data_IF_651356448423
#
_entry.id   IF_651356448423
#
_cell.length_a   1.000
_cell.length_b   1.000
_cell.length_c   1.000
_cell.angle_alpha   90.00
_cell.angle_beta   90.00
_cell.angle_gamma   90.00
#
_symmetry.space_group_name_H-M   'P 1'
#
loop_
_entity.id
_entity.type
_entity.pdbx_description
1 polymer ?
#
# COMPACT_ATOMS: atom_id res chain seq x y z
N UNK A 1 -21.07 13.64 18.31
CA UNK A 1 -19.65 12.93 17.85
C UNK A 1 -18.15 13.67 17.65
N UNK A 2 -17.53 12.61 18.51
CA UNK A 2 -15.94 13.32 19.06
C UNK A 2 -15.53 13.33 17.67
N UNK A 3 -14.99 14.98 17.28
CA UNK A 3 -14.20 15.47 16.07
C UNK A 3 -13.16 14.78 15.60
N UNK A 4 -12.43 13.42 16.24
CA UNK A 4 -11.45 12.69 15.70
C UNK A 4 -12.35 11.47 15.50
N UNK A 5 -13.84 11.09 15.79
CA UNK A 5 -14.13 9.69 15.06
C UNK A 5 -14.63 10.67 13.77
N UNK A 6 -15.23 11.55 14.04
CA UNK A 6 -15.84 11.90 12.52
C UNK A 6 -14.50 12.05 11.56
N UNK A 7 -13.25 12.98 11.70
CA UNK A 7 -12.45 12.64 10.38
C UNK A 7 -12.10 11.25 10.45
N UNK A 8 -12.00 10.29 11.35
CA UNK A 8 -12.08 8.53 10.67
C UNK A 8 -12.88 8.41 10.11
N UNK A 9 -14.03 8.31 10.35
CA UNK A 9 -15.09 7.97 9.14
C UNK A 9 -15.03 8.76 7.94
N UNK A 10 -14.62 9.91 7.98
CA UNK A 10 -14.62 10.52 6.50
C UNK A 10 -13.36 9.85 6.14
N UNK A 11 -12.06 9.98 6.76
CA UNK A 11 -10.98 9.50 5.96
C UNK A 11 -11.07 8.11 5.22
N UNK A 12 -12.14 7.35 6.20
CA UNK A 12 -12.43 5.87 6.18
C UNK A 12 -13.18 5.76 4.84
N UNK A 13 -14.23 6.66 4.59
CA UNK A 13 -15.43 6.63 3.06
C UNK A 13 -14.44 7.24 1.97
N UNK A 14 -13.71 8.23 2.18
CA UNK A 14 -12.84 8.95 1.19
C UNK A 14 -12.32 7.59 0.28
N UNK A 15 -11.39 6.49 1.63
CA UNK A 15 -10.76 5.86 0.93
C UNK A 15 -11.00 4.58 0.49
N UNK A 16 -12.32 4.42 0.46
CA UNK A 16 -13.19 3.48 0.12
C UNK A 16 -13.82 3.92 -1.42
N UNK A 17 -14.14 4.88 -1.11
CA UNK A 17 -14.71 5.44 -2.53
C UNK A 17 -13.54 5.64 -3.36
N UNK A 18 -12.62 6.01 -2.82
CA UNK A 18 -11.08 6.26 -3.95
C UNK A 18 -10.58 4.74 -4.68
N UNK A 19 -10.70 3.84 -3.38
CA UNK A 19 -10.23 2.09 -4.05
C UNK A 19 -11.62 1.91 -4.74
N UNK A 20 -13.10 2.29 -4.81
CA UNK A 20 -14.00 1.60 -5.67
C UNK A 20 -13.61 2.55 -7.07
N UNK A 21 -12.80 3.61 -6.95
CA UNK A 21 -13.07 4.38 -8.56
C UNK A 21 -11.93 4.46 -9.29
N UNK A 22 -11.06 3.49 -8.74
CA UNK A 22 -9.75 3.51 -9.42
C UNK A 22 -8.45 3.32 -8.72
N UNK A 23 -8.36 3.17 -7.39
CA UNK A 23 -7.82 2.93 -6.15
C UNK A 23 -7.28 0.91 -6.71
N UNK A 24 -8.17 0.62 -6.90
CA UNK A 24 -8.27 -0.83 -6.68
C UNK A 24 -7.59 -1.49 -7.71
N UNK A 25 -8.44 -0.77 -9.05
CA UNK A 25 -7.64 -1.17 -10.14
C UNK A 25 -6.18 -0.99 -10.48
N UNK A 26 -5.77 0.36 -10.19
CA UNK A 26 -4.12 0.62 -10.29
C UNK A 26 -3.48 -0.13 -9.35
N UNK A 27 -3.57 -0.96 -7.93
CA UNK A 27 -3.33 -1.62 -7.24
C UNK A 27 -3.05 -2.86 -7.89
N UNK A 28 -4.17 -3.54 -8.55
CA UNK A 28 -4.27 -4.52 -9.30
C UNK A 28 -3.10 -4.33 -10.24
N UNK A 29 -3.43 -3.57 -11.29
CA UNK A 29 -2.24 -3.35 -11.77
C UNK A 29 -0.51 -3.29 -11.65
N UNK A 30 -0.46 -2.70 -10.52
CA UNK A 30 0.79 -2.82 -9.49
C UNK A 30 1.39 -4.22 -9.12
N UNK A 31 0.27 -4.97 -8.51
CA UNK A 31 0.65 -6.35 -8.10
C UNK A 31 0.89 -7.36 -9.66
N UNK A 32 0.14 -7.11 -10.22
CA UNK A 32 0.59 -7.70 -11.59
C UNK A 32 1.61 -7.24 -12.13
N UNK A 33 2.43 -6.48 -12.17
CA UNK A 33 3.58 -6.02 -13.01
C UNK A 33 4.68 -5.98 -12.26
N UNK A 34 4.42 -6.06 -10.86
CA UNK A 34 5.77 -6.39 -9.75
C UNK A 34 5.91 -8.09 -9.88
N UNK A 35 4.80 -8.80 -9.92
CA UNK A 35 4.78 -9.87 -9.85
C UNK A 35 5.02 -10.86 -10.98
N UNK A 36 5.21 -10.32 -11.97
CA UNK A 36 5.23 -11.15 -13.56
C UNK A 36 6.33 -10.29 -14.20
N UNK A 37 6.53 -8.98 -13.96
CA UNK A 37 7.44 -8.30 -14.45
C UNK A 37 7.26 -7.71 -16.02
N UNK A 38 6.31 -7.78 -16.30
CA UNK A 38 5.35 -7.36 -17.62
C UNK A 38 5.27 -6.16 -17.35
N UNK A 39 5.25 -5.38 -18.53
CA UNK A 39 5.25 -3.90 -18.50
C UNK A 39 3.57 -3.16 -17.75
N UNK A 40 2.59 -2.48 -18.04
CA UNK A 40 1.92 -2.22 -17.39
C UNK A 40 0.41 -2.14 -18.65
N UNK A 41 0.38 -2.47 -19.42
CA UNK A 41 -0.42 -2.53 -20.55
C UNK A 41 -0.36 -3.64 -20.80
N UNK A 42 0.57 -5.06 -20.44
CA UNK A 42 0.50 -6.21 -21.10
C UNK A 42 -0.09 -6.40 -19.82
N UNK A 43 0.37 -6.36 -18.27
CA UNK A 43 -0.44 -6.77 -17.30
C UNK A 43 -1.86 -6.08 -17.15
N UNK A 44 -2.25 -4.81 -17.50
CA UNK A 44 -3.61 -4.66 -17.70
C UNK A 44 -4.96 -5.83 -18.22
N UNK A 45 -4.06 -5.74 -20.40
CA UNK A 45 -4.69 -6.58 -20.94
C UNK A 45 -4.82 -8.54 -20.27
N UNK A 46 -4.03 -8.69 -19.65
CA UNK A 46 -3.64 -10.08 -19.07
C UNK A 46 -4.28 -10.21 -17.91
N UNK A 47 -4.60 -8.98 -17.03
CA UNK A 47 -5.81 -9.33 -16.11
C UNK A 47 -7.49 -9.03 -16.98
N UNK A 48 -7.74 -8.31 -18.11
CA UNK A 48 -8.52 -7.90 -18.65
C UNK A 48 -9.03 -9.59 -19.56
N UNK A 49 -8.26 -9.96 -20.27
CA UNK A 49 -8.31 -11.63 -20.81
C UNK A 49 -9.13 -12.99 -19.92
N UNK A 50 -9.53 -12.34 -18.60
CA UNK A 50 -10.19 -13.45 -18.05
C UNK A 50 -11.91 -12.88 -18.29
N UNK A 51 -12.33 -14.61 -17.75
CA UNK A 51 -13.77 -14.40 -18.03
C UNK A 51 -15.17 -13.49 -17.06
N UNK A 52 -14.20 -12.30 -16.66
CA UNK A 52 -14.41 -11.36 -15.59
C UNK A 52 -14.25 -10.07 -16.57
N UNK A 53 -13.48 -10.05 -17.54
CA UNK A 53 -13.18 -8.71 -18.71
C UNK A 53 -12.99 -7.74 -17.36
N UNK A 54 -12.86 -6.30 -17.84
CA UNK A 54 -12.21 -5.15 -17.35
C UNK A 54 -12.87 -5.44 -16.12
N UNK A 55 -13.82 -6.03 -15.15
CA UNK A 55 -14.25 -6.29 -13.85
C UNK A 55 -13.15 -6.50 -12.80
N UNK A 56 -12.41 -7.52 -14.19
CA UNK A 56 -11.14 -8.68 -13.03
C UNK A 56 -10.34 -6.98 -12.34
N UNK A 57 -10.30 -5.96 -12.72
CA UNK A 57 -9.24 -4.69 -12.37
C UNK A 57 -9.80 -4.27 -11.33
N UNK A 58 -10.85 -4.87 -10.38
CA UNK A 58 -11.60 -4.40 -9.07
C UNK A 58 -11.81 -5.99 -8.31
N UNK A 59 -11.19 -6.64 -8.73
CA UNK A 59 -10.76 -7.77 -8.16
C UNK A 59 -10.35 -7.68 -6.53
N UNK A 60 -10.62 -8.46 -5.25
CA UNK A 60 -10.36 -7.96 -4.10
C UNK A 60 -10.32 -6.24 -3.62
N UNK A 61 -11.56 -5.97 -4.08
CA UNK A 61 -11.85 -4.58 -3.53
C UNK A 61 -12.71 -5.04 -2.13
N UNK A 62 -13.16 -6.01 -1.90
CA UNK A 62 -13.83 -6.28 -0.74
C UNK A 62 -12.83 -5.96 0.77
N UNK A 63 -11.55 -7.13 0.44
CA UNK A 63 -10.43 -6.97 1.16
C UNK A 63 -9.61 -5.39 1.35
N UNK A 64 -9.30 -4.83 0.44
CA UNK A 64 -8.79 -3.58 -0.03
C UNK A 64 -9.55 -2.45 0.86
N UNK A 65 -10.80 -2.79 0.83
CA UNK A 65 -11.98 -2.02 1.81
C UNK A 65 -11.87 -1.76 2.74
N UNK A 66 -11.76 -3.29 3.37
CA UNK A 66 -11.55 -3.60 4.99
C UNK A 66 -10.45 -2.92 5.79
N UNK A 67 -9.06 -3.31 4.35
CA UNK A 67 -8.14 -2.66 4.70
C UNK A 67 -7.54 -1.34 4.82
N UNK A 68 -8.64 -0.65 3.85
CA UNK A 68 -8.49 0.90 3.83
C UNK A 68 -9.36 0.92 5.25
N UNK A 69 -10.20 0.78 5.33
CA UNK A 69 -11.25 1.15 6.88
C UNK A 69 -10.11 0.97 7.96
N UNK A 70 -9.87 -0.10 8.31
CA UNK A 70 -9.05 -0.56 9.55
C UNK A 70 -7.61 0.40 9.35
N UNK A 71 -7.32 1.37 8.04
CA UNK A 71 -6.05 1.73 7.90
C UNK A 71 -5.79 2.89 8.87
N UNK A 72 -6.44 3.82 8.87
CA UNK A 72 -6.07 4.88 9.11
C UNK A 72 -6.48 5.03 11.36
N UNK A 73 -7.61 4.47 11.37
CA UNK A 73 -7.29 4.00 12.87
C UNK A 73 -6.27 3.31 13.26
N UNK A 74 -5.98 2.27 13.23
CA UNK A 74 -4.68 1.59 13.46
C UNK A 74 -3.15 2.35 13.54
N UNK A 75 -3.12 2.79 12.51
CA UNK A 75 -1.82 3.84 12.57
C UNK A 75 -2.32 5.30 13.43
N UNK A 76 -3.59 5.74 13.54
CA UNK A 76 -3.57 6.91 14.46
C UNK A 76 -3.36 6.41 16.10
N UNK A 77 -3.54 4.88 16.46
CA UNK A 77 -3.70 4.68 17.85
C UNK A 77 -2.29 4.45 17.85
N UNK A 78 -1.26 3.50 17.04
CA UNK A 78 0.07 4.17 17.15
C UNK A 78 0.54 4.77 17.11
N UNK A 79 0.57 5.91 16.37
CA UNK A 79 1.31 6.80 15.99
C UNK A 79 1.13 8.23 17.04
N UNK A 80 -0.37 8.11 17.82
CA UNK A 80 -0.89 9.22 18.52
C UNK A 80 0.08 8.70 19.90
N UNK A 81 -0.35 7.01 20.23
CA UNK A 81 -0.04 6.70 21.61
C UNK A 81 1.97 7.10 21.77
N UNK A 82 2.52 7.09 20.83
CA UNK A 82 4.35 7.12 20.47
C UNK A 82 4.17 8.83 20.49
N UNK A 83 3.44 9.20 19.75
CA UNK A 83 3.77 11.14 19.99
C UNK A 83 4.10 11.36 21.38
N UNK A 84 2.77 10.87 21.78
CA UNK A 84 2.81 11.42 23.19
C UNK A 84 3.69 10.76 24.66
N UNK A 85 4.35 9.49 24.34
CA UNK A 85 5.58 8.94 25.02
C UNK A 85 6.88 9.54 24.54
N UNK A 86 7.07 10.08 23.11
CA UNK A 86 8.34 10.79 22.62
C UNK A 86 8.47 12.25 23.48
N UNK A 87 7.21 12.93 23.29
CA UNK A 87 6.71 14.29 23.93
C UNK A 87 7.22 14.15 25.36
N UNK A 88 6.44 13.08 25.97
CA UNK A 88 6.46 13.22 27.40
C UNK A 88 8.34 12.62 28.08
N UNK A 89 9.10 12.27 27.02
CA UNK A 89 11.01 12.29 27.13
C UNK A 89 11.56 13.12 26.82
N UNK A 90 10.86 14.58 26.60
CA UNK A 90 11.29 15.80 26.16
C UNK A 90 11.78 16.07 25.28
N UNK A 91 11.32 14.79 23.70
CA UNK A 91 11.79 14.79 22.67
C UNK A 91 11.15 16.05 21.79
N UNK A 92 12.09 17.13 20.72
CA UNK A 92 11.07 17.84 20.11
C UNK A 92 10.22 17.69 19.29
N UNK A 93 9.16 18.70 18.75
CA UNK A 93 7.67 18.10 18.19
C UNK A 93 7.89 17.51 16.68
N UNK A 94 9.46 17.59 16.15
CA UNK A 94 9.34 16.84 14.75
C UNK A 94 9.68 15.16 15.14
N UNK A 95 10.85 15.30 16.18
CA UNK A 95 11.57 13.82 16.48
C UNK A 95 10.18 12.91 16.60
N UNK A 96 8.76 13.35 17.78
CA UNK A 96 7.72 12.55 17.92
C UNK A 96 6.97 12.26 17.30
N UNK A 97 6.84 13.70 15.95
CA UNK A 97 5.85 13.26 14.58
C UNK A 97 6.73 12.38 13.91
N UNK A 98 7.94 12.51 13.66
CA UNK A 98 8.49 11.11 12.67
C UNK A 98 8.37 9.41 13.52
N UNK A 99 9.18 9.58 14.72
CA UNK A 99 8.76 8.21 15.66
C UNK A 99 7.11 8.05 15.66
N UNK A 100 6.10 8.86 15.66
CA UNK A 100 4.89 8.66 15.83
C UNK A 100 4.44 7.59 14.44
N UNK A 101 5.12 8.41 13.13
CA UNK A 101 4.78 7.91 11.92
C UNK A 101 5.60 6.62 11.84
N UNK A 102 6.65 6.31 12.04
CA UNK A 102 7.34 4.84 11.80
C UNK A 102 6.20 3.92 12.59
N UNK A 103 6.38 3.93 14.19
CA UNK A 103 5.63 3.33 15.24
C UNK A 103 4.29 2.95 14.35
N UNK A 104 3.63 4.18 14.49
CA UNK A 104 2.27 3.67 13.48
C UNK A 104 2.16 3.08 12.45
N UNK A 105 3.26 3.22 11.24
CA UNK A 105 3.08 2.48 10.18
C UNK A 105 3.74 1.38 10.63
N UNK A 106 4.82 0.43 11.36
CA UNK A 106 4.54 -0.75 11.71
C UNK A 106 3.52 -1.45 12.42
N UNK A 107 2.60 -0.75 13.55
CA UNK A 107 1.44 -1.56 13.76
C UNK A 107 0.67 -1.76 13.03
N UNK A 108 0.56 -0.72 12.20
CA UNK A 108 -0.32 -0.82 10.97
C UNK A 108 0.28 -1.71 10.12
N UNK A 109 1.15 -2.44 9.74
CA UNK A 109 1.91 -3.25 9.20
C UNK A 109 1.59 -4.66 9.45
N UNK A 110 1.12 -5.11 11.06
CA UNK A 110 1.04 -6.79 11.66
C UNK A 110 -0.48 -6.32 11.10
N UNK A 111 -1.54 -5.83 11.04
CA UNK A 111 -3.05 -6.00 10.48
C UNK A 111 -2.65 -5.93 9.33
N UNK A 112 -2.04 -5.02 8.55
CA UNK A 112 -2.16 -5.26 7.05
C UNK A 112 -1.76 -6.22 6.36
N UNK A 113 -1.07 -6.64 7.25
CA UNK A 113 0.00 -7.99 6.32
C UNK A 113 -0.78 -9.43 6.10
N UNK A 114 -2.06 -9.54 6.88
CA UNK A 114 -2.90 -11.00 6.05
C UNK A 114 -3.64 -10.50 5.22
N UNK A 115 -3.82 -9.41 5.41
CA UNK A 115 -5.20 -8.94 4.20
C UNK A 115 -4.46 -9.10 3.01
N UNK A 116 -3.32 -8.13 3.08
CA UNK A 116 -2.44 -8.04 1.39
C UNK A 116 -1.65 -9.40 1.37
N UNK A 117 -1.40 -10.22 2.09
CA UNK A 117 -1.35 -11.27 1.68
C UNK A 117 -2.74 -12.05 1.09
N UNK A 118 -3.69 -12.36 1.42
CA UNK A 118 -4.65 -12.72 0.18
C UNK A 118 -5.01 -12.15 -0.59
N UNK A 119 -4.71 -10.35 -0.39
CA UNK A 119 -4.81 -9.82 -1.65
C UNK A 119 -3.90 -10.29 -2.86
N UNK A 120 -2.91 -10.04 -2.87
CA UNK A 120 -1.49 -10.42 -3.03
C UNK A 120 -1.80 -11.96 -4.14
N UNK A 121 -2.03 -12.88 -2.74
CA UNK A 121 -2.31 -13.90 -3.87
C UNK A 121 -3.62 -13.69 -4.71
N UNK A 122 -4.57 -13.38 -4.37
CA UNK A 122 -5.81 -13.54 -5.19
C UNK A 122 -5.58 -12.59 -6.41
N UNK A 123 -4.79 -11.99 -6.34
CA UNK A 123 -4.17 -11.03 -7.77
C UNK A 123 -3.05 -11.53 -8.73
N UNK A 124 -2.33 -12.28 -8.41
CA UNK A 124 -1.08 -13.18 -8.71
C UNK A 124 -1.62 -14.44 -9.43
N UNK A 125 -2.24 -15.04 -8.64
CA UNK A 125 -3.29 -16.31 -9.21
C UNK A 125 -4.23 -16.13 -10.19
N UNK A 126 -5.11 -15.10 -10.21
CA UNK A 126 -6.28 -14.76 -11.15
C UNK A 126 -5.46 -15.01 -12.87
N UNK A 127 -6.48 -16.10 -13.49
CA UNK A 127 -6.62 -16.53 -14.64
C UNK A 127 -4.90 -17.59 -14.61
N UNK A 128 -4.87 -18.18 -14.09
CA UNK A 128 -4.11 -19.25 -13.58
C UNK A 128 -5.13 -20.58 -13.66
N UNK A 129 -4.66 -21.78 -14.01
CA UNK A 129 -5.32 -23.17 -14.33
C UNK A 129 -5.54 -23.61 -12.62
N UNK A 130 -6.40 -23.81 -12.19
CA UNK A 130 -6.62 -24.06 -10.77
C UNK A 130 -6.67 -23.31 -9.66
N UNK A 131 -7.35 -21.95 -9.73
CA UNK A 131 -7.38 -21.12 -9.17
C UNK A 131 -8.75 -20.32 -9.56
N UNK A 132 -9.44 -20.56 -10.63
CA UNK A 132 -10.66 -20.25 -11.42
C UNK A 132 -11.39 -19.45 -10.59
N UNK A 133 -11.75 -20.19 -9.38
CA UNK A 133 -13.11 -20.01 -8.64
C UNK A 133 -12.25 -19.41 -7.06
N UNK A 134 -11.22 -19.27 -7.10
CA UNK A 134 -10.30 -18.22 -6.25
C UNK A 134 -10.76 -16.60 -5.85
N UNK A 135 -11.76 -17.06 -4.04
CA UNK A 135 -12.05 -15.72 -3.44
C UNK A 135 -11.39 -15.66 -2.21
N UNK A 136 -11.23 -14.45 -1.64
CA UNK A 136 -10.62 -14.16 -0.62
C UNK A 136 -10.76 -15.50 0.67
N UNK A 137 -12.11 -15.71 0.68
CA UNK A 137 -11.97 -16.78 1.93
C UNK A 137 -11.15 -18.06 1.61
N UNK A 138 -11.45 -18.48 0.60
CA UNK A 138 -10.81 -20.05 0.10
C UNK A 138 -9.24 -19.58 -0.24
N UNK A 139 -8.95 -18.53 -0.60
CA UNK A 139 -7.06 -18.54 -0.41
C UNK A 139 -6.48 -18.08 0.91
N UNK A 140 -7.76 -17.58 1.50
CA UNK A 140 -6.68 -17.45 3.50
C UNK A 140 -6.68 -18.80 4.12
N UNK A 141 -7.82 -19.73 3.44
CA UNK A 141 -8.28 -21.19 4.16
C UNK A 141 -6.97 -21.93 3.65
N UNK A 142 -6.56 -22.19 2.07
CA UNK A 142 -5.60 -22.18 1.64
C UNK A 142 -4.14 -22.54 2.44
N UNK A 143 -3.91 -21.12 2.54
CA UNK A 143 -3.11 -20.62 2.76
C UNK A 143 -2.08 -20.83 4.35
N UNK A 144 -3.50 -21.04 5.08
CA UNK A 144 -3.54 -21.41 6.48
C UNK A 144 -3.46 -23.23 6.39
N UNK A 145 -4.26 -23.64 5.89
CA UNK A 145 -3.81 -25.10 5.48
C UNK A 145 -2.82 -25.44 5.00
N UNK A 146 -1.96 -24.94 4.22
CA UNK A 146 -0.58 -25.32 3.82
C UNK A 146 0.70 -24.86 4.22
N UNK A 147 0.45 -23.51 5.02
CA UNK A 147 1.61 -23.02 5.62
C UNK A 147 1.30 -22.43 7.35
N UNK A 148 0.09 -23.06 7.90
CA UNK A 148 -0.45 -22.19 9.03
C UNK A 148 -0.93 -20.96 9.03
N UNK A 149 -0.82 -19.99 10.34
CA UNK A 149 -1.22 -18.93 10.67
C UNK A 149 0.10 -18.20 10.37
N UNK A 150 1.00 -19.09 10.51
CA UNK A 150 2.43 -17.49 10.11
C UNK A 150 2.51 -17.95 8.58
N UNK A 151 1.74 -18.38 7.57
CA UNK A 151 2.54 -18.37 5.90
C UNK A 151 1.49 -17.01 5.59
N UNK A 152 -0.13 -16.44 6.69
CA UNK A 152 -0.85 -15.15 6.82
C UNK A 152 0.20 -14.15 6.54
N UNK A 153 1.25 -14.17 7.64
CA UNK A 153 2.34 -13.28 7.81
C UNK A 153 3.84 -13.21 7.14
N UNK A 154 3.92 -14.15 6.00
CA UNK A 154 4.54 -14.02 5.21
C UNK A 154 4.92 -12.65 4.60
N UNK A 155 6.11 -11.82 4.21
CA UNK A 155 6.46 -10.68 4.05
C UNK A 155 6.17 -9.41 4.61
N UNK A 156 5.60 -10.06 6.17
CA UNK A 156 5.66 -9.13 6.94
C UNK A 156 6.61 -7.71 7.09
N UNK A 157 7.97 -8.52 7.61
CA UNK A 157 8.83 -7.37 7.81
C UNK A 157 9.38 -6.45 6.50
N UNK A 158 9.03 -6.94 5.40
CA UNK A 158 9.24 -6.00 4.25
C UNK A 158 7.64 -4.92 4.28
N UNK A 159 6.71 -5.31 4.54
CA UNK A 159 5.91 -4.44 4.67
C UNK A 159 5.79 -3.22 5.86
N UNK A 160 6.40 -3.96 6.90
CA UNK A 160 6.98 -3.43 8.38
C UNK A 160 7.51 -1.82 7.70
N UNK A 161 8.73 -2.27 7.23
CA UNK A 161 9.81 -1.26 6.69
C UNK A 161 9.33 -0.67 5.60
N UNK A 162 8.65 -1.28 4.46
CA UNK A 162 7.61 -0.47 3.25
C UNK A 162 6.51 0.47 4.12
N UNK A 163 5.77 0.64 5.18
CA UNK A 163 5.16 1.17 6.04
C UNK A 163 5.73 2.58 7.01
N UNK A 164 6.59 1.91 7.49
CA UNK A 164 7.58 3.22 7.70
C UNK A 164 8.09 3.63 7.34
N UNK A 165 9.02 3.23 6.03
CA UNK A 165 9.87 4.20 5.42
C UNK A 165 9.01 5.22 4.48
N UNK A 166 7.78 4.73 3.98
CA UNK A 166 6.75 5.82 3.52
C UNK A 166 5.88 6.62 4.12
N UNK A 167 5.41 6.58 5.35
CA UNK A 167 5.00 7.60 6.61
C UNK A 167 6.38 8.26 6.54
N UNK A 168 7.67 8.11 6.95
CA UNK A 168 8.68 8.76 7.22
C UNK A 168 8.68 10.02 6.19
N UNK A 169 9.40 9.49 4.56
CA UNK A 169 9.15 10.22 3.56
C UNK A 169 7.97 10.69 3.25
N UNK A 170 6.40 10.52 3.33
CA UNK A 170 5.40 11.16 2.77
C UNK A 170 5.50 12.43 4.00
N UNK A 171 5.67 12.40 5.14
CA UNK A 171 5.90 13.33 5.87
C UNK A 171 6.98 14.22 6.23
N UNK A 172 7.88 13.86 5.73
CA UNK A 172 9.18 14.72 5.06
C UNK A 172 9.07 15.62 4.08
N UNK A 173 8.81 14.67 3.00
CA UNK A 173 8.73 15.68 1.79
C UNK A 173 7.26 16.41 1.75
N UNK A 174 5.95 16.61 2.24
CA UNK A 174 5.51 17.33 2.63
C UNK A 174 5.29 18.42 3.12
N UNK A 175 6.31 18.43 4.74
CA UNK A 175 6.91 19.47 5.05
C UNK A 175 7.88 20.26 4.41
N UNK A 176 8.73 19.35 3.47
CA UNK A 176 9.65 20.43 2.87
C UNK A 176 9.41 21.04 1.76
N UNK A 177 7.92 20.50 1.02
CA UNK A 177 6.97 21.36 0.30
C UNK A 177 6.57 22.60 0.92
N UNK A 178 6.11 22.36 2.05
CA UNK A 178 5.04 23.33 2.54
C UNK A 178 6.17 24.78 3.30
N UNK A 179 7.45 24.13 3.64
CA UNK A 179 8.02 24.99 4.27
C UNK A 179 9.16 25.97 3.46
N UNK A 180 9.64 25.05 2.70
CA UNK A 180 10.99 25.50 1.49
C UNK A 180 10.13 25.83 0.31
N UNK A 181 9.65 25.57 -0.33
CA UNK A 181 8.87 25.65 -1.58
C UNK A 181 7.46 26.73 -1.32
N UNK A 182 7.17 26.66 -0.16
CA UNK A 182 5.88 27.70 0.22
C UNK A 182 4.82 27.32 -0.51
N UNK A 183 4.36 26.05 -0.85
CA UNK A 183 3.11 25.55 -1.79
C UNK A 183 1.83 26.03 -1.71
N UNK A 184 2.24 26.08 0.13
CA UNK A 184 0.52 26.40 0.79
C UNK A 184 -0.01 27.68 0.57
N UNK A 185 0.88 28.16 0.24
CA UNK A 185 0.60 30.28 -0.55
C UNK A 185 -0.10 29.84 -1.76
N UNK A 186 -0.58 28.65 -2.56
CA UNK A 186 -1.24 28.60 -3.57
C UNK A 186 -2.85 27.65 -3.29
N UNK A 187 -2.74 27.71 -2.04
CA UNK A 187 -4.38 26.96 -1.62
C UNK A 187 -4.34 25.87 -1.96
N UNK A 188 -5.53 25.34 -2.86
CA UNK A 188 -5.46 23.82 -2.98
C UNK A 188 -4.71 23.41 -4.12
N UNK A 189 -4.52 24.23 -4.91
CA UNK A 189 -3.55 23.81 -6.02
C UNK A 189 -1.80 23.12 -4.88
N UNK A 190 -1.57 24.26 -3.98
CA UNK A 190 -0.36 23.73 -3.57
C UNK A 190 -0.70 22.77 -2.39
N UNK A 191 -1.81 22.58 -1.75
CA UNK A 191 -1.63 21.02 -1.04
C UNK A 191 -1.82 19.77 -1.87
N UNK A 192 -2.31 19.68 -3.15
CA UNK A 192 -2.26 18.88 -4.14
C UNK A 192 -1.11 18.41 -4.89
N UNK A 193 0.13 19.44 -5.13
CA UNK A 193 1.49 19.85 -5.23
C UNK A 193 2.52 18.87 -4.67
N UNK A 194 1.93 19.80 -2.86
CA UNK A 194 3.24 19.12 -1.81
C UNK A 194 2.40 17.68 -1.67
N UNK A 195 1.18 17.04 -1.58
CA UNK A 195 0.87 16.01 -1.51
C UNK A 195 1.42 14.68 -2.77
N UNK A 196 1.12 15.25 -3.71
CA UNK A 196 1.73 14.22 -5.20
C UNK A 196 3.35 14.09 -5.12
N UNK A 197 4.32 15.35 -4.61
CA UNK A 197 5.36 15.05 -4.15
C UNK A 197 5.72 14.73 -3.37
N UNK A 198 5.29 14.18 -1.90
CA UNK A 198 5.25 13.35 -0.93
C UNK A 198 4.79 11.87 -1.51
N UNK A 199 3.64 11.78 -2.30
CA UNK A 199 3.80 10.32 -2.76
C UNK A 199 4.41 10.05 -3.39
N UNK A 200 4.88 10.92 -4.51
CA UNK A 200 6.24 10.57 -5.46
C UNK A 200 7.49 10.38 -4.70
N UNK A 201 7.64 11.33 -3.95
CA UNK A 201 8.74 10.72 -3.09
C UNK A 201 9.20 9.56 -2.49
N UNK A 202 8.08 9.35 -2.02
CA UNK A 202 7.80 7.40 -1.15
C UNK A 202 8.00 6.48 -2.35
N UNK A 203 8.50 6.77 -3.53
CA UNK A 203 8.19 6.08 -4.37
C UNK A 203 10.09 4.92 -4.63
N UNK A 204 10.81 5.94 -3.52
CA UNK A 204 11.96 5.36 -3.25
C UNK A 204 12.32 4.16 -2.56
N UNK A 205 11.10 3.87 -1.84
CA UNK A 205 11.20 2.28 -1.38
C UNK A 205 10.48 1.20 -1.88
N UNK A 206 10.69 1.16 -3.69
CA UNK A 206 9.89 0.37 -4.66
C UNK A 206 10.41 -1.00 -4.09
N UNK A 207 11.97 -0.71 -4.00
CA UNK A 207 12.65 -2.15 -3.64
C UNK A 207 12.22 -3.44 -2.62
N UNK A 208 11.80 -2.18 -2.10
CA UNK A 208 10.91 -3.38 -0.26
C UNK A 208 9.27 -3.83 -0.79
N UNK A 209 8.78 -2.89 -1.91
CA UNK A 209 7.61 -3.64 -2.42
C UNK A 209 7.59 -4.58 -3.10
N UNK A 210 8.47 -4.36 -4.19
CA UNK A 210 8.80 -5.55 -4.71
C UNK A 210 9.50 -6.84 -4.05
N UNK A 211 10.11 -6.76 -3.14
CA UNK A 211 10.51 -8.15 -2.20
C UNK A 211 8.96 -8.47 -1.69
N UNK A 212 8.29 -7.94 -0.86
CA UNK A 212 7.10 -7.72 -0.34
C UNK A 212 6.02 -8.73 -1.55
N UNK A 213 5.88 -8.03 -2.61
CA UNK A 213 4.57 -8.84 -3.66
C UNK A 213 5.53 -9.99 -4.12
N UNK A 214 6.75 -10.10 -4.24
CA UNK A 214 7.40 -11.89 -4.61
C UNK A 214 7.55 -12.77 -3.33
N UNK A 215 7.57 -12.70 -2.23
CA UNK A 215 7.33 -13.36 -0.82
C UNK A 215 6.04 -13.83 -1.13
N UNK A 216 5.26 -12.85 -1.41
CA UNK A 216 3.37 -12.97 -1.22
C UNK A 216 3.03 -13.97 -2.38
N UNK A 217 3.64 -13.59 -3.57
CA UNK A 217 3.38 -14.34 -4.34
C UNK A 217 3.54 -15.77 -4.27
N UNK A 218 4.83 -16.16 -4.35
CA UNK A 218 5.19 -17.24 -3.84
C UNK A 218 4.80 -18.40 -3.03
N UNK A 219 4.30 -17.23 -1.75
CA UNK A 219 3.40 -18.72 -0.31
C UNK A 219 2.23 -18.69 -1.12
N UNK A 220 1.53 -17.83 -2.17
CA UNK A 220 0.23 -18.20 -2.25
C UNK A 220 -0.24 -18.77 -3.98
N UNK A 221 1.16 -19.32 -3.86
CA UNK A 221 1.59 -20.16 -5.02
C UNK A 221 1.87 -21.60 -4.86
N UNK A 222 2.12 -21.61 -3.40
CA UNK A 222 2.56 -22.90 -2.61
C UNK A 222 4.05 -23.29 -2.60
N UNK A 223 5.00 -21.77 -3.59
CA UNK A 223 6.11 -21.99 -2.83
C UNK A 223 6.51 -21.73 -2.06
N UNK A 224 7.41 -22.54 -1.05
CA UNK A 224 8.29 -21.71 -0.11
C UNK A 224 8.91 -20.40 -0.54
N UNK A 225 8.77 -19.80 0.26
CA UNK A 225 9.33 -18.42 0.67
C UNK A 225 10.85 -18.10 0.88
N UNK A 226 11.62 -17.68 -0.18
CA UNK A 226 13.10 -17.33 0.57
C UNK A 226 12.97 -16.31 1.67
N UNK A 227 14.53 -15.75 2.13
CA UNK A 227 14.88 -14.73 2.87
C UNK A 227 14.36 -13.34 1.99
N UNK A 228 14.38 -12.27 2.75
CA UNK A 228 14.78 -10.96 2.21
C UNK A 228 15.60 -10.68 1.22
N UNK A 229 16.78 -11.36 1.76
CA UNK A 229 18.19 -10.66 0.80
C UNK A 229 18.09 -11.62 -0.10
N UNK A 230 17.82 -13.24 0.09
CA UNK A 230 17.52 -14.21 -0.99
C UNK A 230 16.77 -13.66 -2.36
N UNK A 231 15.51 -12.69 -2.25
CA UNK A 231 14.40 -12.09 -3.21
C UNK A 231 15.65 -11.10 -3.96
N UNK A 232 16.16 -10.14 -3.23
CA UNK A 232 16.78 -9.16 -3.77
C UNK A 232 18.08 -9.39 -4.19
N UNK A 233 19.08 -10.95 -3.91
CA UNK A 233 19.91 -11.22 -4.73
C UNK A 233 19.49 -11.22 -6.07
N UNK A 234 18.17 -12.67 -5.98
CA UNK A 234 17.45 -13.40 -7.36
C UNK A 234 17.21 -11.76 -8.62
N UNK A 235 16.57 -10.96 -7.55
CA UNK A 235 16.18 -10.17 -8.53
C UNK A 235 17.23 -9.18 -9.37
N UNK A 236 18.61 -8.93 -8.75
CA UNK A 236 19.85 -8.28 -8.61
C UNK A 236 20.04 -9.33 -10.07
N UNK A 237 20.44 -10.48 -9.60
CA UNK A 237 21.40 -11.14 -11.01
C UNK A 237 20.45 -11.48 -12.44
N UNK A 238 18.77 -11.25 -12.26
CA UNK A 238 17.93 -11.39 -13.67
C UNK A 238 17.78 -10.11 -13.69
N UNK A 239 17.99 -9.14 -13.51
CA UNK A 239 17.72 -7.90 -14.11
C UNK A 239 18.54 -6.72 -13.87
N UNK A 240 18.74 -6.91 -12.74
CA UNK A 240 19.90 -5.69 -11.81
C UNK A 240 19.10 -4.72 -11.14
N UNK A 241 19.45 -3.89 -10.76
CA UNK A 241 18.84 -2.75 -10.28
C UNK A 241 17.31 -2.09 -10.68
N UNK A 242 16.73 -1.80 -12.33
CA UNK A 242 15.91 -2.14 -12.35
C UNK A 242 14.80 -3.11 -12.21
N UNK A 243 14.93 -4.34 -11.70
CA UNK A 243 14.14 -5.30 -11.76
C UNK A 243 13.68 -4.58 -10.37
N UNK A 244 14.22 -4.54 -9.39
CA UNK A 244 13.43 -3.93 -7.87
C UNK A 244 12.95 -2.87 -8.18
N UNK A 245 12.83 -1.56 -8.92
CA UNK A 245 11.79 -0.52 -9.43
C UNK A 245 10.73 -1.31 -10.29
N UNK A 246 10.11 -2.89 -10.79
CA UNK A 246 8.99 -3.14 -10.98
C UNK A 246 8.28 -2.46 -10.49
N UNK A 247 6.71 -2.10 -11.50
CA UNK A 247 5.77 -1.35 -10.60
C UNK A 247 5.91 0.04 -9.97
N UNK A 248 6.88 0.42 -10.09
CA UNK A 248 6.81 1.96 -9.93
C UNK A 248 6.27 2.68 -10.49
N UNK A 249 6.17 2.74 -11.64
CA UNK A 249 4.72 3.41 -13.10
C UNK A 249 3.33 3.63 -12.36
N UNK A 250 2.93 2.07 -12.49
CA UNK A 250 1.64 2.45 -11.81
C UNK A 250 1.40 2.70 -9.84
N UNK A 251 2.61 2.57 -9.75
CA UNK A 251 2.69 2.83 -8.10
C UNK A 251 2.83 4.68 -8.07
N UNK A 252 3.47 4.87 -8.71
CA UNK A 252 3.37 6.76 -9.28
C UNK A 252 1.96 7.06 -9.00
N UNK A 253 1.51 6.71 -10.43
CA UNK A 253 0.05 6.80 -11.13
C UNK A 253 -0.96 6.69 -9.88
N UNK A 254 -1.02 6.02 -8.81
CA UNK A 254 -1.92 5.49 -7.64
C UNK A 254 -1.19 6.83 -6.66
N UNK A 255 -0.79 6.94 -6.64
CA UNK A 255 -0.15 8.04 -5.60
C UNK A 255 -1.07 9.39 -5.93
N UNK A 256 -0.30 9.67 -7.16
CA UNK A 256 -1.13 10.91 -7.70
C UNK A 256 -2.62 10.82 -7.94
N UNK A 257 -3.10 9.70 -8.28
CA UNK A 257 -4.88 9.08 -7.70
C UNK A 257 -5.72 9.78 -6.41
N UNK A 258 -4.54 8.98 -5.21
CA UNK A 258 -4.79 8.90 -4.16
C UNK A 258 -5.10 10.39 -3.46
N UNK A 259 -3.78 11.14 -3.78
CA UNK A 259 -3.34 12.42 -3.08
C UNK A 259 -4.67 13.20 -4.05
N UNK A 260 -4.76 13.19 -5.45
CA UNK A 260 -6.19 13.85 -6.07
C UNK A 260 -7.05 13.52 -5.37
N UNK A 261 -7.78 12.15 -5.41
CA UNK A 261 -9.10 11.97 -5.27
C UNK A 261 -8.90 12.43 -3.41
N UNK A 262 -8.38 12.21 -2.70
CA UNK A 262 -8.24 12.94 -1.15
C UNK A 262 -7.90 14.19 -0.83
N UNK A 263 -7.62 15.32 -2.13
CA UNK A 263 -7.43 16.28 -1.37
C UNK A 263 -8.99 17.61 -2.21
N UNK A 264 -9.53 16.59 -3.16
CA UNK A 264 -10.18 17.21 -4.20
C UNK A 264 -11.86 17.33 -3.86
N UNK A 265 -11.67 15.73 -3.82
CA UNK A 265 -13.38 15.25 -3.12
C UNK A 265 -13.70 16.03 -2.17
N UNK A 266 -13.06 16.08 -0.91
CA UNK A 266 -13.53 16.55 0.07
C UNK A 266 -13.97 18.38 -0.13
N UNK A 267 -12.62 18.84 -0.79
CA UNK A 267 -13.34 20.73 -1.14
C UNK A 267 -13.83 20.68 -1.69
N UNK A 268 -14.63 19.80 -2.43
CA UNK A 268 -16.13 19.89 -3.49
C UNK A 268 -16.93 19.32 -2.91
N UNK A 269 -16.83 18.87 -2.23
CA UNK A 269 -18.20 18.05 -1.22
C UNK A 269 -18.06 19.10 0.11
N UNK A 270 -18.13 20.21 0.48
CA UNK A 270 -17.23 21.35 1.32
C UNK A 270 -17.17 20.43 2.87
N UNK A 271 -16.60 19.08 2.77
CA UNK A 271 -16.35 18.35 3.67
C UNK A 271 -15.15 19.17 4.65
#
# INVERSE_FOLDING_TARGET
MNPVVKNLCRGALLRVASDFTGGTALENIKCRVTASGDGPIKATNDICSGKGGWLNLWSGTPSRTIEGALLGAVFLVGSTATKKQVLAMGAGKNVAALAGGVVGGVVQAVVMTPAGMVFTSLNVNKGKPGYENDNAITVARRIIKDKGLQGMYVGGTPMALRQASNWASRGLFTELCRTNLKLSRFGLLGEIGSGVIGGLGSCWNTPIETVRVLMQRDVGCGIPPKTFGGYINDEMETGGVPSLFRGVTPRAVQAVWQTVFMVVVPNLLGL
#
